data_IF_455224511659
#
_entry.id   IF_455224511659
#
_cell.length_a   1.000
_cell.length_b   1.000
_cell.length_c   1.000
_cell.angle_alpha   90.00
_cell.angle_beta   90.00
_cell.angle_gamma   90.00
#
_symmetry.space_group_name_H-M   'P 1'
#
loop_
_entity.id
_entity.type
_entity.pdbx_description
1 polymer ?
#
# COMPACT_ATOMS: atom_id res chain seq x y z
N UNK A 1 2.38 -1.97 -19.71
CA UNK A 1 2.75 -2.20 -18.18
C UNK A 1 3.99 -1.69 -17.79
N UNK A 2 3.69 -1.02 -16.91
CA UNK A 2 4.78 -0.19 -16.66
C UNK A 2 5.76 -1.33 -15.83
N UNK A 3 7.46 -0.80 -16.10
CA UNK A 3 8.71 -1.00 -15.12
C UNK A 3 8.18 -1.43 -14.11
N UNK A 4 8.24 -0.79 -13.12
CA UNK A 4 7.75 -0.42 -11.68
C UNK A 4 6.41 -1.77 -11.15
N UNK A 5 5.13 -1.79 -11.67
CA UNK A 5 4.13 -2.79 -11.66
C UNK A 5 4.68 -4.11 -11.75
N UNK A 6 5.31 -4.24 -13.00
CA UNK A 6 5.72 -5.47 -13.13
C UNK A 6 6.65 -6.26 -12.43
N UNK A 7 7.75 -5.52 -11.88
CA UNK A 7 8.95 -5.52 -10.66
C UNK A 7 8.16 -5.55 -9.62
N UNK A 8 7.13 -5.23 -8.92
CA UNK A 8 6.31 -5.40 -8.07
C UNK A 8 5.70 -7.07 -7.80
N UNK A 9 5.06 -6.94 -9.29
CA UNK A 9 4.33 -8.43 -9.24
C UNK A 9 5.33 -9.53 -8.88
N UNK A 10 6.42 -9.53 -9.44
CA UNK A 10 7.76 -10.51 -9.15
C UNK A 10 8.12 -10.80 -8.12
N UNK A 11 8.54 -9.30 -7.57
CA UNK A 11 8.56 -9.47 -6.00
C UNK A 11 7.87 -9.57 -4.82
N UNK A 12 6.33 -9.91 -5.21
CA UNK A 12 5.61 -10.32 -4.55
C UNK A 12 5.61 -12.10 -3.93
N UNK A 13 5.97 -12.64 -4.62
CA UNK A 13 5.93 -13.96 -4.45
C UNK A 13 7.67 -14.17 -3.30
N UNK A 14 8.72 -13.65 -3.45
CA UNK A 14 9.47 -14.31 -2.32
C UNK A 14 9.23 -13.10 -1.31
N UNK A 15 8.65 -11.84 -1.08
CA UNK A 15 7.87 -11.23 0.10
C UNK A 15 7.35 -11.73 0.62
N UNK A 16 6.40 -12.40 0.40
CA UNK A 16 5.36 -13.88 0.91
C UNK A 16 5.51 -14.59 1.53
N UNK A 17 6.64 -15.32 0.74
CA UNK A 17 7.27 -16.37 1.03
C UNK A 17 8.65 -15.88 2.51
N UNK A 18 8.78 -14.97 2.11
CA UNK A 18 9.49 -14.25 3.70
C UNK A 18 9.24 -14.19 4.69
N UNK A 19 7.63 -13.04 4.36
CA UNK A 19 6.77 -12.59 5.71
C UNK A 19 6.03 -13.95 6.35
N UNK A 20 6.16 -15.12 5.96
CA UNK A 20 5.86 -16.69 6.03
C UNK A 20 6.47 -17.16 6.83
N UNK A 21 8.06 -17.20 6.22
CA UNK A 21 8.85 -17.73 7.15
C UNK A 21 9.35 -17.12 8.23
N UNK A 22 9.70 -16.01 8.16
CA UNK A 22 9.13 -14.75 9.31
C UNK A 22 8.06 -15.24 10.93
N UNK A 23 7.14 -15.15 10.44
CA UNK A 23 6.06 -15.49 11.34
C UNK A 23 6.18 -16.68 11.70
N UNK A 24 6.47 -18.47 10.94
CA UNK A 24 7.24 -19.15 11.70
C UNK A 24 7.96 -19.40 12.65
N UNK A 25 8.77 -18.23 12.30
CA UNK A 25 9.76 -18.03 13.57
C UNK A 25 9.42 -17.87 14.83
N UNK A 26 8.34 -16.55 14.91
CA UNK A 26 7.57 -16.55 15.82
C UNK A 26 6.79 -17.80 16.78
N UNK A 27 6.18 -18.56 15.73
CA UNK A 27 5.69 -19.75 16.20
C UNK A 27 6.44 -21.00 17.18
N UNK A 28 7.53 -20.71 16.52
CA UNK A 28 8.23 -21.82 17.10
C UNK A 28 9.03 -21.34 18.24
N UNK A 29 9.04 -20.04 18.67
CA UNK A 29 10.08 -19.72 19.53
C UNK A 29 8.93 -19.38 20.72
N UNK A 30 8.08 -18.60 20.32
CA UNK A 30 6.94 -17.96 21.26
C UNK A 30 5.87 -18.96 21.86
N UNK A 31 5.29 -18.89 22.83
CA UNK A 31 4.00 -19.46 22.97
C UNK A 31 2.75 -19.46 22.12
N UNK A 32 1.97 -19.96 21.96
CA UNK A 32 0.59 -19.88 20.77
C UNK A 32 -0.22 -18.47 21.30
N UNK A 33 -0.11 -18.31 22.69
CA UNK A 33 -0.85 -17.12 22.92
C UNK A 33 -0.41 -15.60 22.68
N UNK A 34 1.17 -15.78 21.99
CA UNK A 34 1.90 -14.60 21.99
C UNK A 34 2.73 -14.78 20.67
N UNK A 35 2.75 -15.29 19.64
CA UNK A 35 3.19 -16.58 18.99
C UNK A 35 3.00 -15.52 17.39
N UNK A 36 2.16 -14.36 17.30
CA UNK A 36 1.56 -13.60 16.60
C UNK A 36 2.09 -12.24 16.31
N UNK A 37 2.81 -11.72 15.19
CA UNK A 37 2.64 -9.95 14.89
C UNK A 37 1.25 -9.73 15.50
N UNK A 38 1.50 -8.31 15.27
CA UNK A 38 -0.10 -7.53 15.98
C UNK A 38 -0.11 -7.02 13.98
N UNK A 39 0.67 -6.94 13.43
CA UNK A 39 0.87 -6.38 11.60
C UNK A 39 -0.60 -7.62 11.78
N UNK A 40 -0.22 -9.00 11.77
CA UNK A 40 -1.52 -9.96 11.37
C UNK A 40 -2.82 -10.39 11.93
N UNK A 41 -2.93 -9.18 13.25
CA UNK A 41 -4.48 -9.35 13.65
C UNK A 41 -5.33 -8.13 13.42
N UNK A 42 -6.08 -8.58 12.34
CA UNK A 42 -6.98 -8.12 11.18
C UNK A 42 -7.25 -6.94 12.14
N UNK A 43 -8.20 -7.32 13.46
CA UNK A 43 -9.07 -5.75 14.30
C UNK A 43 -8.47 -6.52 15.49
N UNK A 44 -8.13 -5.55 16.41
CA UNK A 44 -7.55 -5.70 17.94
C UNK A 44 -8.26 -4.88 18.73
N UNK A 45 -8.30 -4.84 19.58
CA UNK A 45 -8.42 -3.41 20.70
C UNK A 45 -7.24 -3.52 21.19
N UNK A 46 -7.54 -2.01 21.69
CA UNK A 46 -6.11 -1.32 22.30
C UNK A 46 -5.25 -1.88 23.11
N UNK A 47 -6.35 -2.64 23.63
CA UNK A 47 -5.62 -3.15 25.67
C UNK A 47 -4.79 -4.50 25.58
N UNK A 48 -4.98 -4.93 23.79
CA UNK A 48 -4.07 -6.15 23.54
C UNK A 48 -2.76 -5.65 23.12
N UNK A 49 -2.54 -4.42 22.69
CA UNK A 49 -1.17 -4.03 22.30
C UNK A 49 -0.10 -4.65 23.14
N UNK A 50 0.04 -3.65 24.26
CA UNK A 50 0.77 -4.28 25.13
C UNK A 50 0.85 -5.03 25.98
N UNK A 51 -0.45 -6.19 25.68
CA UNK A 51 -0.49 -7.75 26.63
C UNK A 51 0.19 -8.14 25.97
N UNK A 52 0.18 -8.35 24.63
CA UNK A 52 1.12 -9.13 23.35
C UNK A 52 2.70 -8.81 23.77
N UNK A 53 2.86 -7.44 23.86
CA UNK A 53 4.27 -7.03 23.67
C UNK A 53 4.90 -7.11 24.52
N UNK A 54 4.45 -7.35 25.79
CA UNK A 54 5.00 -7.98 27.34
C UNK A 54 5.10 -9.41 27.14
N UNK A 55 3.92 -9.95 26.77
CA UNK A 55 4.03 -11.29 26.62
C UNK A 55 4.79 -11.96 26.23
N UNK A 56 5.47 -11.57 25.01
CA UNK A 56 6.34 -11.91 23.96
C UNK A 56 7.97 -12.17 25.06
N UNK A 57 7.72 -11.30 26.05
CA UNK A 57 8.84 -11.26 26.80
C UNK A 57 10.43 -10.52 25.56
N UNK A 58 11.61 -10.78 26.50
CA UNK A 58 12.92 -9.78 25.31
C UNK A 58 12.92 -10.80 23.98
N UNK A 59 13.29 -12.18 24.21
CA UNK A 59 12.94 -13.12 22.91
C UNK A 59 12.63 -12.85 21.74
N UNK A 60 10.92 -12.26 22.36
CA UNK A 60 10.08 -12.08 21.10
C UNK A 60 10.10 -10.73 20.61
N UNK A 61 10.12 -9.70 21.19
CA UNK A 61 10.70 -8.24 21.25
C UNK A 61 11.43 -8.31 19.99
N UNK A 62 12.74 -8.75 20.18
CA UNK A 62 14.05 -8.99 19.44
C UNK A 62 13.48 -10.05 17.95
N UNK A 63 12.85 -11.03 17.99
CA UNK A 63 12.75 -11.66 16.57
C UNK A 63 11.64 -10.59 15.81
N UNK A 64 10.69 -9.51 17.06
CA UNK A 64 9.86 -8.32 16.18
C UNK A 64 10.51 -7.18 15.52
N UNK A 65 11.26 -7.10 16.45
CA UNK A 65 12.70 -5.59 15.46
C UNK A 65 13.29 -6.68 14.13
N UNK A 66 13.74 -7.84 14.43
CA UNK A 66 14.25 -8.30 12.92
C UNK A 66 12.77 -8.49 12.12
N UNK A 67 11.69 -8.90 12.24
CA UNK A 67 10.55 -8.95 11.30
C UNK A 67 10.54 -7.27 10.54
N UNK A 68 10.46 -6.20 11.43
CA UNK A 68 10.51 -5.34 11.22
C UNK A 68 11.39 -4.76 9.95
N UNK A 69 12.90 -5.27 9.85
CA UNK A 69 13.35 -4.73 8.95
C UNK A 69 13.15 -5.32 7.65
N UNK A 70 12.30 -6.34 7.25
CA UNK A 70 11.40 -6.76 6.30
C UNK A 70 10.42 -6.04 5.86
N UNK A 71 9.01 -6.00 7.09
CA UNK A 71 8.27 -5.23 7.02
C UNK A 71 8.65 -3.76 6.94
N UNK A 72 9.41 -3.04 6.76
CA UNK A 72 8.96 -1.64 6.08
C UNK A 72 9.51 -1.38 4.53
N UNK A 73 10.05 -2.72 3.96
CA UNK A 73 9.75 -2.96 2.27
C UNK A 73 8.84 -3.02 1.79
N UNK A 74 8.23 -4.33 2.54
CA UNK A 74 6.87 -4.81 2.09
C UNK A 74 5.89 -4.08 1.69
N UNK A 75 5.32 -2.63 2.34
CA UNK A 75 4.44 -1.81 2.07
C UNK A 75 4.70 -1.53 0.87
N UNK A 76 5.63 -1.02 -0.09
CA UNK A 76 6.30 -0.06 -0.99
C UNK A 76 6.10 -1.41 -2.32
N UNK A 77 6.57 -2.73 -1.80
CA UNK A 77 6.14 -3.96 -3.03
C UNK A 77 4.71 -3.92 -3.28
N UNK A 78 4.11 -4.44 -2.11
CA UNK A 78 1.87 -4.73 -2.08
C UNK A 78 1.24 -3.17 -2.75
N UNK A 79 2.10 -2.02 -2.23
CA UNK A 79 1.18 -0.84 -2.89
C UNK A 79 1.47 -0.50 -4.39
N UNK A 80 2.55 -0.44 -4.99
CA UNK A 80 3.29 -0.40 -5.89
C UNK A 80 2.20 -1.24 -7.12
N UNK A 81 2.26 -2.72 -6.80
CA UNK A 81 1.43 -3.49 -6.93
C UNK A 81 -0.21 -3.34 -7.31
N UNK A 82 -0.63 -3.29 -6.21
CA UNK A 82 -2.25 -2.78 -5.68
C UNK A 82 -2.66 -1.70 -6.99
N UNK A 83 -1.51 -0.26 -7.08
CA UNK A 83 -1.61 0.77 -7.80
C UNK A 83 -1.86 0.46 -8.97
N UNK A 84 -1.16 -0.56 -9.39
CA UNK A 84 -0.48 -0.98 -10.49
C UNK A 84 -1.53 -1.85 -11.13
N UNK A 85 -2.05 -2.99 -10.66
CA UNK A 85 -3.30 -3.39 -11.15
C UNK A 85 -4.13 -2.66 -10.81
N UNK A 86 -4.83 -2.01 -9.73
CA UNK A 86 -5.89 -1.22 -9.98
C UNK A 86 -5.94 -0.22 -11.53
N UNK A 87 -5.13 0.85 -11.67
CA UNK A 87 -5.04 1.57 -12.86
C UNK A 87 -5.16 0.19 -14.11
N UNK A 88 -4.30 -0.44 -13.97
CA UNK A 88 -4.62 -1.68 -14.99
C UNK A 88 -6.08 -2.35 -15.45
N UNK A 89 -6.76 -2.67 -14.46
CA UNK A 89 -7.79 -3.44 -14.52
C UNK A 89 -8.96 -1.99 -14.46
N UNK A 90 -8.79 -0.79 -14.11
CA UNK A 90 -9.59 -0.08 -14.21
C UNK A 90 -8.93 1.80 -14.45
N UNK A 91 -8.60 1.63 -16.04
CA UNK A 91 -8.19 2.60 -16.65
C UNK A 91 -9.19 4.24 -16.54
N UNK A 92 -10.16 3.81 -16.54
CA UNK A 92 -10.92 5.16 -16.97
C UNK A 92 -11.30 5.62 -15.37
N UNK A 93 -10.96 5.07 -13.93
CA UNK A 93 -11.39 5.50 -12.38
C UNK A 93 -10.42 6.79 -12.16
N UNK A 94 -9.62 7.49 -13.20
CA UNK A 94 -9.00 8.23 -12.65
C UNK A 94 -7.73 8.37 -11.66
N UNK A 95 -7.35 7.37 -11.63
CA UNK A 95 -6.44 6.64 -10.45
C UNK A 95 -7.27 7.04 -8.59
N UNK A 96 -8.36 7.04 -8.90
CA UNK A 96 -9.50 7.14 -7.77
C UNK A 96 -8.99 6.07 -6.91
N UNK A 97 -9.41 4.85 -7.20
CA UNK A 97 -9.17 3.56 -7.38
C UNK A 97 -7.99 2.96 -6.36
N UNK A 98 -6.60 3.30 -7.49
CA UNK A 98 -5.49 3.24 -7.40
C UNK A 98 -4.78 3.89 -5.58
N UNK A 99 -5.55 5.16 -5.73
CA UNK A 99 -5.01 5.54 -4.51
C UNK A 99 -5.02 4.89 -3.15
N UNK A 100 -6.14 3.99 -3.28
CA UNK A 100 -6.47 3.14 -1.76
C UNK A 100 -5.18 2.32 -1.42
N UNK A 101 -4.62 1.51 -2.38
CA UNK A 101 -3.33 0.56 -2.17
C UNK A 101 -2.48 1.26 -1.79
N UNK A 102 -1.69 2.70 -2.08
CA UNK A 102 -1.23 3.50 -1.91
C UNK A 102 -1.05 3.72 -0.33
N UNK A 103 -2.31 4.98 0.29
CA UNK A 103 -2.75 5.02 1.41
C UNK A 103 -2.69 3.21 2.34
N UNK A 104 -2.99 2.12 1.88
CA UNK A 104 -3.11 1.00 2.78
C UNK A 104 -1.34 0.91 2.92
N UNK A 105 -0.49 1.19 1.96
CA UNK A 105 0.42 1.07 2.34
C UNK A 105 1.65 2.20 3.25
N UNK A 106 0.69 2.80 2.92
CA UNK A 106 1.05 4.24 4.17
C UNK A 106 0.78 3.74 5.66
N UNK A 107 -0.34 3.69 5.57
CA UNK A 107 -0.61 3.02 6.91
C UNK A 107 -0.66 2.13 7.78
N UNK A 108 0.33 0.52 6.49
CA UNK A 108 1.50 -0.31 7.53
C UNK A 108 3.12 0.46 8.05
N UNK A 109 2.74 1.36 6.95
CA UNK A 109 4.47 1.94 7.65
C UNK A 109 4.25 3.00 8.91
N UNK A 110 3.03 3.33 9.15
CA UNK A 110 3.14 4.21 10.09
C UNK A 110 2.45 3.27 11.23
N UNK A 111 2.14 2.02 11.16
CA UNK A 111 1.78 1.12 12.37
C UNK A 111 2.77 0.78 12.59
N UNK A 112 3.81 0.31 11.69
CA UNK A 112 5.17 -0.32 12.10
C UNK A 112 6.42 0.47 12.66
N UNK A 113 6.02 2.09 12.95
CA UNK A 113 6.61 3.29 13.40
C UNK A 113 5.71 2.57 14.81
N UNK A 114 4.81 2.74 14.92
CA UNK A 114 3.86 3.20 16.09
C UNK A 114 4.25 1.98 16.75
N UNK A 115 4.48 1.09 16.43
CA UNK A 115 4.84 -0.78 16.99
C UNK A 115 5.89 -0.61 17.75
N UNK A 116 6.99 -0.05 16.67
CA UNK A 116 8.87 0.06 17.29
C UNK A 116 8.76 1.36 18.28
N UNK A 117 8.21 2.23 17.97
CA UNK A 117 7.67 3.18 19.58
C UNK A 117 7.32 2.39 20.41
N UNK A 118 6.45 2.05 20.15
CA UNK A 118 6.09 0.95 21.58
C UNK A 118 6.76 0.31 22.35
N UNK A 119 7.53 -0.53 21.05
CA UNK A 119 8.28 -1.82 22.04
C UNK A 119 9.58 -0.95 22.56
N UNK A 120 10.06 0.08 22.02
CA UNK A 120 11.24 0.59 22.69
C UNK A 120 10.78 1.80 23.62
N UNK A 121 9.79 1.85 24.28
CA UNK A 121 9.49 2.28 25.89
C UNK A 121 8.82 1.51 26.53
N UNK A 122 9.05 0.09 26.29
CA UNK A 122 8.16 -1.16 27.47
C UNK A 122 9.44 -0.86 28.59
N UNK A 123 8.89 -1.08 29.93
CA UNK A 123 7.43 -1.27 30.16
C UNK A 123 6.12 -0.22 30.09
N UNK A 124 6.90 0.86 29.87
CA UNK A 124 6.05 2.26 29.99
C UNK A 124 4.54 1.94 28.74
N UNK A 125 3.48 1.67 29.47
CA UNK A 125 2.65 2.06 28.28
C UNK A 125 1.76 3.48 28.59
N UNK A 126 1.06 3.49 27.05
CA UNK A 126 0.62 4.74 26.70
C UNK A 126 -0.51 4.32 26.25
N UNK A 127 -1.63 4.32 26.60
CA UNK A 127 -2.95 3.88 25.65
C UNK A 127 -3.33 4.99 24.83
N UNK A 128 -2.89 6.00 24.85
CA UNK A 128 -3.15 7.14 23.43
C UNK A 128 -2.14 6.26 22.48
N UNK A 129 -1.15 5.98 22.68
CA UNK A 129 -0.08 5.38 21.35
C UNK A 129 -1.07 3.63 21.37
N UNK A 130 -1.13 2.85 22.03
CA UNK A 130 -1.99 1.81 21.49
C UNK A 130 -3.37 2.00 20.70
N UNK A 131 -4.13 2.84 21.42
CA UNK A 131 -5.66 3.41 20.72
C UNK A 131 -5.04 3.81 18.66
N UNK A 132 -3.87 4.54 18.72
CA UNK A 132 -3.38 4.80 17.29
C UNK A 132 -3.02 3.78 16.51
N UNK A 133 -2.13 3.02 17.12
CA UNK A 133 -1.84 1.42 16.74
C UNK A 133 -3.04 0.75 16.08
N UNK A 134 -3.89 0.02 16.83
CA UNK A 134 -5.54 -0.11 16.58
C UNK A 134 -5.78 0.25 15.71
N UNK A 135 -6.20 2.02 15.65
CA UNK A 135 -6.86 2.47 14.75
C UNK A 135 -6.80 2.67 13.63
N UNK A 136 -5.35 3.00 13.09
CA UNK A 136 -4.05 3.19 12.39
C UNK A 136 -3.98 1.13 11.57
N UNK A 137 -4.03 -0.19 12.17
CA UNK A 137 -4.06 -1.59 11.82
C UNK A 137 -5.36 -1.63 11.63
N UNK A 138 -7.06 -0.97 12.03
CA UNK A 138 -7.87 -1.35 11.09
C UNK A 138 -8.24 -0.96 10.33
N UNK A 139 -7.78 0.37 9.93
CA UNK A 139 -7.68 1.20 8.64
C UNK A 139 -6.97 0.69 7.85
N UNK A 140 -5.76 0.44 7.94
CA UNK A 140 -4.90 -0.36 6.98
C UNK A 140 -5.89 -1.39 6.74
N UNK A 141 -6.11 -2.61 7.06
CA UNK A 141 -6.72 -3.26 6.92
C UNK A 141 -7.89 -3.52 5.82
N UNK A 142 -9.08 -1.96 6.54
CA UNK A 142 -10.28 -1.82 5.59
C UNK A 142 -9.69 -1.46 4.13
N UNK A 143 -8.66 -1.01 3.98
CA UNK A 143 -8.27 -0.22 3.11
C UNK A 143 -8.06 -1.49 2.28
N UNK A 144 -6.73 -2.09 2.39
CA UNK A 144 -6.11 -3.73 1.97
C UNK A 144 -7.21 -4.12 1.48
N UNK A 145 -8.46 -5.12 2.32
CA UNK A 145 -9.60 -5.53 1.46
C UNK A 145 -10.23 -5.08 0.44
N UNK A 146 -10.72 -3.43 0.49
CA UNK A 146 -11.07 -2.70 -0.48
C UNK A 146 -10.66 -2.97 -1.57
N UNK A 147 -9.21 -2.69 -1.65
CA UNK A 147 -7.74 -2.66 -2.68
C UNK A 147 -8.13 -4.05 -3.43
N UNK A 148 -8.29 -5.02 -2.49
CA UNK A 148 -8.11 -6.59 -3.10
C UNK A 148 -9.68 -6.99 -3.55
N UNK A 149 -10.76 -6.28 -3.09
CA UNK A 149 -11.87 -6.77 -3.40
C UNK A 149 -11.94 -5.97 -4.73
N UNK A 150 -11.53 -4.62 -5.35
CA UNK A 150 -11.38 -3.84 -6.44
C UNK A 150 -10.85 -4.66 -7.58
N UNK A 151 -9.23 -5.38 -7.06
CA UNK A 151 -8.70 -5.76 -7.76
C UNK A 151 -8.95 -7.22 -8.43
N UNK A 152 -10.31 -8.17 -7.28
CA UNK A 152 -10.71 -9.39 -7.80
C UNK A 152 -12.31 -8.97 -8.49
N UNK A 153 -12.59 -7.89 -8.57
CA UNK A 153 -13.87 -7.54 -9.40
C UNK A 153 -13.12 -7.28 -10.93
N UNK A 154 -12.09 -6.54 -11.00
CA UNK A 154 -11.55 -6.13 -12.56
C UNK A 154 -10.82 -7.36 -12.94
N UNK A 155 -10.35 -8.19 -12.49
CA UNK A 155 -9.70 -9.65 -12.69
C UNK A 155 -11.12 -10.33 -13.71
N UNK A 156 -12.85 -10.41 -12.75
CA UNK A 156 -13.47 -10.92 -13.25
C UNK A 156 -14.10 -10.33 -14.71
N UNK A 157 -14.54 -9.29 -14.41
CA UNK A 157 -14.98 -8.43 -15.64
C UNK A 157 -13.35 -8.30 -17.06
N UNK A 158 -12.75 -8.43 -16.48
CA UNK A 158 -11.50 -8.88 -17.76
C UNK A 158 -11.83 -10.04 -18.18
N UNK A 159 -11.68 -11.36 -17.28
CA UNK A 159 -12.24 -12.72 -17.90
C UNK A 159 -13.24 -12.54 -18.59
N UNK A 160 -14.12 -12.34 -18.03
CA UNK A 160 -15.52 -12.12 -18.38
C UNK A 160 -16.10 -11.38 -20.03
N UNK A 161 -15.06 -10.73 -20.31
CA UNK A 161 -15.14 -10.16 -21.90
C UNK A 161 -14.12 -10.75 -22.64
N UNK A 162 -13.35 -12.15 -22.13
CA UNK A 162 -12.32 -12.46 -22.91
C UNK A 162 -11.29 -12.37 -22.63
N UNK A 163 -10.47 -11.69 -22.12
CA UNK A 163 -8.89 -11.01 -22.01
C UNK A 163 -9.09 -10.06 -22.80
N UNK A 164 -10.00 -9.52 -22.33
CA UNK A 164 -9.73 -7.73 -23.52
C UNK A 164 -9.40 -6.83 -22.54
N UNK A 165 -8.39 -6.52 -22.97
CA UNK A 165 -7.87 -5.51 -21.92
C UNK A 165 -8.31 -4.29 -21.81
N UNK A 166 -9.09 -3.36 -20.96
CA UNK A 166 -9.70 -2.10 -20.87
C UNK A 166 -8.93 -1.58 -21.75
N UNK A 167 -9.99 -0.79 -22.82
CA UNK A 167 -8.88 0.74 -23.31
C UNK A 167 -9.58 1.64 -22.98
N UNK A 168 -8.78 2.40 -22.39
CA UNK A 168 -8.62 4.24 -21.94
C UNK A 168 -9.44 4.99 -23.11
N UNK A 169 -10.98 4.54 -23.59
CA UNK A 169 -10.93 5.68 -24.42
C UNK A 169 -11.05 7.12 -24.34
N UNK A 170 -9.77 7.51 -25.03
CA UNK A 170 -9.30 8.91 -25.23
C UNK A 170 -10.16 9.55 -25.85
N UNK A 171 -10.77 10.60 -25.40
CA UNK A 171 -11.77 11.75 -26.10
C UNK A 171 -10.63 11.97 -27.30
N UNK A 172 -11.43 12.13 -28.37
CA UNK A 172 -9.94 12.71 -29.08
C UNK A 172 -9.83 14.01 -29.29
N UNK A 173 -8.23 14.37 -29.13
CA UNK A 173 -7.73 15.38 -28.77
C UNK A 173 -8.03 16.35 -29.83
N UNK A 174 -9.42 17.63 -29.19
CA UNK A 174 -9.82 18.44 -30.09
C UNK A 174 -8.45 19.01 -31.09
N UNK A 175 -8.10 18.57 -32.10
CA UNK A 175 -7.40 19.28 -32.81
C UNK A 175 -7.22 20.93 -32.91
N UNK A 176 -6.40 21.48 -31.70
CA UNK A 176 -6.29 23.02 -31.59
C UNK A 176 -5.67 23.34 -32.73
N UNK A 177 -6.70 24.14 -33.71
CA UNK A 177 -6.23 24.86 -34.53
C UNK A 177 -4.88 25.42 -34.26
N UNK A 178 -4.07 26.32 -35.37
CA UNK A 178 -3.02 26.58 -35.25
C UNK A 178 -3.64 28.35 -35.15
N UNK A 179 -3.41 29.34 -34.24
CA UNK A 179 -3.98 30.50 -34.04
C UNK A 179 -2.67 31.42 -35.36
N UNK A 180 -2.82 32.09 -36.68
CA UNK A 180 -2.50 32.77 -37.09
C UNK A 180 -2.19 33.77 -36.25
N UNK A 181 -0.96 34.01 -36.14
CA UNK A 181 -0.32 35.10 -35.70
C UNK A 181 0.01 35.96 -36.98
N UNK A 182 -1.05 37.31 -36.73
CA UNK A 182 -1.46 38.46 -37.71
C UNK A 182 -0.17 39.33 -37.12
N UNK A 183 1.02 38.88 -37.74
CA UNK A 183 2.64 40.27 -37.82
C UNK A 183 3.11 40.34 -38.53
N UNK A 184 2.39 41.25 -39.81
CA UNK A 184 3.40 41.61 -40.55
C UNK A 184 2.51 42.27 -41.69
N UNK A 185 2.32 43.64 -41.36
CA UNK A 185 1.69 44.81 -42.85
C UNK A 185 1.72 46.26 -42.39
N UNK A 186 2.31 46.61 -41.41
CA UNK A 186 2.96 48.05 -41.00
C UNK A 186 4.27 48.79 -41.51
N UNK A 187 5.44 48.49 -41.89
CA UNK A 187 6.27 49.20 -42.31
C UNK A 187 6.95 49.12 -43.37
N UNK A 188 6.03 49.84 -44.53
CA UNK A 188 6.11 50.80 -45.97
C UNK A 188 5.24 51.98 -45.88
N UNK A 189 5.30 53.10 -45.62
CA UNK A 189 5.01 54.11 -46.30
C UNK A 189 4.99 55.10 -45.23
N UNK A 190 5.99 56.14 -45.16
CA UNK A 190 6.26 57.12 -46.65
C UNK A 190 7.76 57.67 -46.36
N UNK A 191 9.16 57.38 -46.74
CA UNK A 191 9.65 58.95 -46.97
C UNK A 191 9.18 59.55 -48.35
N UNK A 192 9.62 60.90 -48.26
CA UNK A 192 9.37 61.88 -49.19
C UNK A 192 8.78 63.19 -48.26
#
# INVERSE_FOLDING_TARGET
MNVAFRTSLYALVPCVYLAYTLEKRFAMVLPAECNRSLDNEFYFEPELVYQRLTCMGDAGRSLYLDFYKFDFIFPFVYSTFLYGALNYLWPDSNNGMAVFGVVTGFCDLVENMLICFALAHLPTQNDGLASAIAFISKTKWRLGFMSLAMVFAGVVRMVGNGFKVPTVQRAPVASQKPKETKKSKAKKKKSN
#
